data_IF_268990055710
#
_entry.id   IF_268990055710
#
_cell.length_a   1.000
_cell.length_b   1.000
_cell.length_c   1.000
_cell.angle_alpha   90.00
_cell.angle_beta   90.00
_cell.angle_gamma   90.00
#
_symmetry.space_group_name_H-M   'P 1'
#
loop_
_entity.id
_entity.type
_entity.pdbx_description
1 polymer ?
#
# COMPACT_ATOMS: atom_id res chain seq x y z
N UNK A 1 4.18 -14.24 -15.77
CA UNK A 1 3.58 -12.77 -15.54
C UNK A 1 4.08 -12.52 -14.92
N UNK A 2 4.97 -11.56 -14.81
CA UNK A 2 5.76 -10.40 -13.59
C UNK A 2 5.48 -9.54 -13.10
N UNK A 3 4.41 -9.22 -13.44
CA UNK A 3 3.34 -8.37 -12.32
C UNK A 3 2.13 -9.54 -11.88
N UNK A 4 2.14 -9.80 -10.35
CA UNK A 4 1.41 -10.38 -9.60
C UNK A 4 -0.27 -10.31 -9.95
N UNK A 5 -0.76 -11.50 -10.53
CA UNK A 5 -2.14 -11.39 -10.51
C UNK A 5 -2.73 -11.38 -8.99
N UNK A 6 -4.17 -11.38 -8.91
CA UNK A 6 -4.27 -11.51 -7.69
C UNK A 6 -4.14 -12.34 -7.38
N UNK A 7 -3.69 -13.72 -7.32
CA UNK A 7 -4.10 -15.20 -6.93
C UNK A 7 -2.73 -15.42 -6.70
N UNK A 8 -1.41 -14.80 -7.75
CA UNK A 8 -0.25 -14.99 -7.04
C UNK A 8 -0.12 -14.05 -5.68
N UNK A 9 -0.56 -12.71 -5.77
CA UNK A 9 -0.25 -12.19 -4.65
C UNK A 9 -0.72 -12.09 -3.46
N UNK A 10 -2.02 -13.32 -3.19
CA UNK A 10 -2.06 -13.86 -1.88
C UNK A 10 -1.23 -14.80 -1.53
N UNK A 11 -0.86 -15.68 -2.57
CA UNK A 11 0.30 -17.01 -2.37
C UNK A 11 1.70 -16.55 -1.45
N UNK A 12 1.95 -15.03 -2.66
CA UNK A 12 3.48 -14.70 -2.06
C UNK A 12 2.98 -14.09 -0.80
N UNK A 13 1.86 -13.78 -0.34
CA UNK A 13 2.03 -13.07 1.15
C UNK A 13 1.78 -14.49 1.76
N UNK A 14 1.32 -15.37 1.59
CA UNK A 14 1.09 -16.41 2.47
C UNK A 14 2.64 -17.40 2.57
N UNK A 15 2.88 -17.16 1.60
CA UNK A 15 4.45 -17.94 1.56
C UNK A 15 5.42 -17.43 2.23
N UNK A 16 5.05 -15.77 2.85
CA UNK A 16 5.95 -14.66 3.93
C UNK A 16 5.52 -15.50 5.48
N UNK A 17 4.16 -15.46 5.42
CA UNK A 17 3.52 -15.45 6.80
C UNK A 17 4.45 -16.77 6.81
N UNK A 18 4.11 -17.67 6.21
CA UNK A 18 4.34 -19.28 6.72
C UNK A 18 5.56 -19.71 6.85
N UNK A 19 6.39 -19.02 5.97
CA UNK A 19 7.75 -19.29 5.77
C UNK A 19 9.01 -17.99 6.87
N UNK A 20 8.22 -16.65 7.38
CA UNK A 20 8.48 -16.22 8.28
C UNK A 20 9.47 -14.91 7.79
N UNK A 21 9.36 -14.43 6.60
CA UNK A 21 10.06 -13.58 5.67
C UNK A 21 8.93 -12.76 5.20
N UNK A 22 9.57 -11.33 4.59
CA UNK A 22 8.71 -10.30 4.71
C UNK A 22 9.37 -10.21 3.19
N UNK A 23 8.58 -9.18 2.35
CA UNK A 23 8.78 -8.54 1.03
C UNK A 23 8.99 -7.07 1.30
N UNK A 24 10.19 -6.62 0.50
CA UNK A 24 10.54 -4.91 0.42
C UNK A 24 9.01 -4.24 -0.41
N UNK A 25 8.76 -3.70 0.36
CA UNK A 25 7.78 -2.39 -0.35
C UNK A 25 8.63 -1.06 -0.82
N UNK A 26 8.72 -0.56 -2.10
CA UNK A 26 9.75 -0.07 -2.56
C UNK A 26 9.05 1.30 -3.22
N UNK A 27 9.05 2.39 -2.59
CA UNK A 27 8.44 3.65 -3.00
C UNK A 27 9.41 3.88 -4.38
N UNK A 28 8.57 4.41 -5.72
CA UNK A 28 9.06 4.53 -6.52
C UNK A 28 8.57 5.88 -7.13
N UNK A 29 8.97 6.92 -7.95
CA UNK A 29 8.91 7.94 -8.25
C UNK A 29 9.21 8.69 -9.46
N UNK A 30 9.57 7.61 -10.35
CA UNK A 30 9.95 7.50 -11.90
C UNK A 30 10.05 6.59 -12.57
N UNK A 31 10.76 6.32 -14.36
CA UNK A 31 10.95 4.89 -14.34
C UNK A 31 12.30 4.47 -13.99
N UNK A 32 13.18 5.67 -13.76
CA UNK A 32 14.38 4.74 -12.94
C UNK A 32 14.55 4.39 -11.85
N UNK A 33 13.55 5.16 -10.77
CA UNK A 33 13.55 4.20 -9.61
C UNK A 33 12.92 2.92 -9.67
N UNK A 34 11.48 2.85 -10.68
CA UNK A 34 11.19 1.81 -10.83
C UNK A 34 11.69 0.59 -11.55
N UNK A 35 12.67 0.85 -12.49
CA UNK A 35 13.90 -0.26 -13.05
C UNK A 35 14.55 -0.36 -11.87
N UNK A 36 15.13 0.18 -11.32
CA UNK A 36 16.20 0.21 -9.60
C UNK A 36 15.32 -0.79 -8.77
N UNK A 37 14.46 -0.67 -8.77
CA UNK A 37 13.39 -1.28 -7.61
C UNK A 37 13.54 -3.05 -8.68
N UNK A 38 12.73 -3.00 -9.97
CA UNK A 38 13.23 -4.57 -10.48
C UNK A 38 13.71 -5.02 -10.35
N UNK A 39 15.32 -4.51 -10.57
CA UNK A 39 16.49 -4.95 -11.37
C UNK A 39 17.12 -5.28 -9.58
N UNK A 40 16.54 -4.89 -8.58
CA UNK A 40 17.20 -5.29 -6.98
C UNK A 40 16.52 -6.01 -6.61
N UNK A 41 15.17 -6.37 -7.02
CA UNK A 41 14.49 -7.76 -6.86
C UNK A 41 15.08 -8.79 -7.46
N UNK A 42 14.82 -8.60 -9.01
CA UNK A 42 15.52 -9.49 -9.80
C UNK A 42 16.78 -10.22 -9.08
N UNK A 43 18.10 -9.38 -9.15
CA UNK A 43 19.02 -9.63 -8.44
C UNK A 43 19.50 -9.98 -6.96
N UNK A 44 18.52 -10.11 -6.24
CA UNK A 44 17.95 -10.92 -4.90
C UNK A 44 17.19 -12.06 -4.64
N UNK A 45 16.67 -12.53 -6.17
CA UNK A 45 16.05 -13.49 -6.73
C UNK A 45 14.82 -13.63 -5.50
N UNK A 46 14.29 -12.60 -5.40
CA UNK A 46 12.84 -12.02 -4.83
C UNK A 46 12.10 -11.79 -5.38
N UNK A 47 10.48 -12.16 -4.87
CA UNK A 47 9.49 -11.50 -5.37
C UNK A 47 9.35 -9.83 -4.45
N UNK A 48 8.55 -8.76 -4.67
CA UNK A 48 8.66 -7.74 -4.38
C UNK A 48 7.26 -7.20 -4.42
N UNK A 49 7.54 -5.36 -3.58
CA UNK A 49 6.55 -4.59 -4.10
C UNK A 49 6.86 -3.43 -4.47
N UNK A 50 5.93 -2.92 -5.81
CA UNK A 50 6.21 -1.26 -5.81
C UNK A 50 5.35 -0.56 -5.38
N UNK A 51 5.64 0.41 -4.98
CA UNK A 51 4.21 1.04 -4.01
C UNK A 51 4.47 2.96 -4.28
N UNK A 52 3.47 3.50 -4.66
CA UNK A 52 3.80 4.79 -5.03
C UNK A 52 3.10 5.47 -3.98
N UNK A 53 3.48 6.62 -3.29
CA UNK A 53 2.59 7.29 -2.55
C UNK A 53 2.22 8.52 -3.15
N UNK A 54 0.98 8.99 -2.66
CA UNK A 54 0.71 10.92 -2.80
C UNK A 54 1.59 11.67 -3.66
N UNK A 55 2.78 11.98 -3.04
CA UNK A 55 3.52 12.82 -3.21
C UNK A 55 3.94 12.36 -4.45
N UNK A 56 4.51 10.90 -4.36
CA UNK A 56 5.13 10.45 -5.81
C UNK A 56 4.08 10.55 -7.42
N UNK A 57 2.69 10.31 -6.20
CA UNK A 57 2.24 10.15 -7.71
C UNK A 57 1.76 11.60 -8.50
N UNK A 58 1.43 12.76 -7.41
CA UNK A 58 1.75 13.57 -8.02
C UNK A 58 2.48 14.24 -8.65
N UNK A 59 4.12 13.87 -8.67
CA UNK A 59 5.34 14.32 -9.19
C UNK A 59 5.09 13.60 -10.75
N UNK A 60 4.73 12.64 -10.51
CA UNK A 60 4.64 11.76 -12.03
C UNK A 60 3.31 12.05 -12.67
N UNK A 61 2.68 12.90 -12.14
CA UNK A 61 1.18 13.54 -12.73
C UNK A 61 1.93 14.71 -13.68
N UNK A 62 3.03 15.28 -13.23
CA UNK A 62 3.61 16.53 -14.12
C UNK A 62 3.33 17.61 -13.34
N UNK A 63 4.19 18.51 -13.14
CA UNK A 63 4.52 19.73 -12.31
C UNK A 63 3.83 20.64 -12.99
N UNK A 64 2.80 20.61 -13.88
CA UNK A 64 1.98 21.79 -14.49
C UNK A 64 0.43 21.74 -13.81
N UNK A 65 -0.20 20.09 -13.91
CA UNK A 65 -1.30 19.61 -13.64
C UNK A 65 -1.17 19.17 -12.26
N UNK A 66 -0.06 18.14 -11.98
CA UNK A 66 -0.12 17.95 -10.06
C UNK A 66 -1.23 16.56 -10.32
N UNK A 67 -1.37 16.20 -10.94
CA UNK A 67 -2.62 14.57 -11.05
C UNK A 67 -2.11 13.74 -10.72
N UNK A 68 -2.52 13.11 -9.54
CA UNK A 68 -2.30 11.74 -8.38
C UNK A 68 -2.25 10.62 -9.21
N UNK A 69 -4.05 11.00 -9.86
CA UNK A 69 -4.14 9.33 -10.66
C UNK A 69 -3.77 9.57 -12.01
N UNK A 70 -3.60 10.22 -12.71
CA UNK A 70 -2.47 10.28 -14.06
C UNK A 70 -1.23 9.48 -13.80
N UNK A 71 -0.70 10.17 -12.54
CA UNK A 71 0.69 9.99 -12.25
C UNK A 71 0.41 8.38 -12.43
N UNK A 72 0.06 8.06 -11.49
CA UNK A 72 0.23 6.65 -10.64
C UNK A 72 -0.35 5.92 -11.53
N UNK A 73 -1.03 5.70 -12.78
CA UNK A 73 -1.60 5.17 -13.82
C UNK A 73 -0.62 5.25 -14.96
N UNK A 74 -0.17 6.06 -15.03
CA UNK A 74 0.90 6.23 -16.08
C UNK A 74 2.28 5.67 -15.86
N UNK A 75 2.40 5.24 -14.64
CA UNK A 75 3.91 4.84 -14.05
C UNK A 75 3.40 3.31 -13.78
N UNK A 76 2.12 2.65 -13.11
CA UNK A 76 1.69 1.34 -13.47
C UNK A 76 1.83 0.83 -14.62
N UNK A 77 0.99 1.55 -15.64
CA UNK A 77 0.94 0.81 -16.92
C UNK A 77 2.24 0.35 -17.47
N UNK A 78 3.56 1.65 -17.40
CA UNK A 78 4.84 1.20 -17.88
C UNK A 78 5.51 -0.01 -16.76
N UNK A 79 5.05 0.09 -15.47
CA UNK A 79 5.32 -0.87 -14.41
C UNK A 79 4.89 -2.69 -15.45
N UNK A 80 3.60 -2.42 -15.58
CA UNK A 80 3.21 -3.88 -16.24
C UNK A 80 4.01 -4.35 -17.65
N UNK A 81 4.24 -2.99 -18.54
CA UNK A 81 5.27 -3.50 -19.31
C UNK A 81 6.88 -4.10 -19.37
N UNK A 82 7.42 -3.27 -18.53
CA UNK A 82 9.03 -3.42 -18.51
C UNK A 82 9.29 -4.24 -17.25
N UNK A 83 8.18 -5.25 -16.44
CA UNK A 83 8.39 -6.15 -15.23
C UNK A 83 8.31 -7.44 -16.45
N UNK A 84 7.96 -7.37 -17.49
CA UNK A 84 7.94 -8.74 -18.26
C UNK A 84 9.42 -9.53 -18.47
N UNK A 85 10.29 -7.92 -19.03
CA UNK A 85 11.75 -8.32 -18.84
C UNK A 85 12.60 -9.31 -17.59
N UNK A 86 12.14 -9.41 -16.28
CA UNK A 86 12.17 -10.18 -15.40
C UNK A 86 11.74 -10.55 -14.58
N UNK A 87 12.76 -11.94 -13.94
CA UNK A 87 12.48 -13.52 -13.85
C UNK A 87 11.77 -13.32 -12.18
N UNK A 88 11.18 -12.42 -11.67
CA UNK A 88 10.62 -12.23 -10.43
C UNK A 88 9.06 -11.71 -10.28
N UNK A 89 8.39 -11.89 -9.68
CA UNK A 89 7.36 -11.49 -9.58
C UNK A 89 7.03 -10.41 -8.72
N UNK A 90 6.39 -9.03 -8.93
CA UNK A 90 5.98 -7.99 -8.27
C UNK A 90 4.65 -7.42 -8.19
N UNK A 91 4.48 -6.85 -7.01
CA UNK A 91 2.92 -6.07 -6.67
C UNK A 91 3.05 -4.46 -6.88
N UNK A 92 2.06 -3.90 -7.36
CA UNK A 92 2.09 -2.80 -7.86
C UNK A 92 1.42 -2.13 -6.25
N UNK A 93 1.53 -1.36 -5.29
CA UNK A 93 0.73 -1.02 -4.30
C UNK A 93 0.86 0.67 -4.37
N UNK A 94 -0.40 1.20 -3.74
CA UNK A 94 -0.25 2.41 -3.45
C UNK A 94 -0.07 2.83 -1.75
N UNK A 95 0.65 3.97 -1.58
CA UNK A 95 0.76 4.00 -0.35
C UNK A 95 -0.40 4.81 0.68
N UNK A 96 0.30 5.30 1.99
CA UNK A 96 -0.51 6.51 2.66
C UNK A 96 -1.46 6.98 2.18
N UNK A 97 -2.85 6.64 1.96
CA UNK A 97 -3.92 7.78 1.66
C UNK A 97 -4.49 8.47 2.65
N UNK A 98 -4.63 9.98 3.42
CA UNK A 98 -5.33 9.70 3.98
C UNK A 98 -6.95 10.42 3.22
N UNK A 99 -7.83 10.80 4.55
CA UNK A 99 -9.10 10.56 3.89
C UNK A 99 -9.54 12.21 3.02
N UNK A 100 -8.73 13.14 3.10
CA UNK A 100 -8.96 14.15 2.31
C UNK A 100 -8.33 13.88 0.86
N UNK A 101 -7.55 12.92 0.94
CA UNK A 101 -6.74 12.48 -0.37
C UNK A 101 -7.41 11.47 -1.39
N UNK A 102 -8.30 10.36 -0.18
CA UNK A 102 -9.44 9.59 -1.24
C UNK A 102 -9.98 9.55 -2.25
N UNK A 103 -10.60 10.86 -2.54
CA UNK A 103 -11.25 10.99 -4.07
C UNK A 103 -10.44 11.57 -4.97
N UNK A 104 -9.54 12.07 -4.53
CA UNK A 104 -8.52 12.14 -5.32
C UNK A 104 -7.57 10.98 -5.93
N UNK A 105 -7.74 10.37 -5.26
CA UNK A 105 -6.69 9.09 -5.12
C UNK A 105 -6.87 7.81 -5.05
N UNK A 106 -7.07 6.80 -4.19
CA UNK A 106 -7.52 5.11 -3.93
C UNK A 106 -8.96 5.00 -4.56
N UNK A 107 -10.12 5.82 -4.34
CA UNK A 107 -11.01 5.93 -4.79
C UNK A 107 -11.38 5.73 -6.65
N UNK A 108 -10.91 6.54 -7.12
CA UNK A 108 -10.46 6.39 -8.34
C UNK A 108 -9.72 5.44 -9.53
N UNK A 109 -8.72 5.03 -8.28
CA UNK A 109 -7.50 3.69 -8.78
C UNK A 109 -8.49 2.45 -8.79
N UNK A 110 -9.41 2.15 -7.88
CA UNK A 110 -10.26 1.45 -7.30
C UNK A 110 -11.34 1.57 -8.29
N UNK A 111 -11.56 2.33 -9.07
CA UNK A 111 -12.84 2.39 -10.40
C UNK A 111 -12.18 2.24 -11.33
N UNK A 112 -11.29 2.58 -11.69
CA UNK A 112 -10.03 1.96 -12.97
C UNK A 112 -10.27 0.30 -13.00
N UNK A 113 -9.88 -0.29 -11.70
CA UNK A 113 -9.70 -1.94 -11.37
C UNK A 113 -10.92 -2.49 -11.33
N UNK A 114 -12.02 -1.77 -11.02
CA UNK A 114 -13.27 -2.27 -11.11
C UNK A 114 -13.70 -2.82 -12.66
N UNK A 115 -13.34 -1.80 -13.47
CA UNK A 115 -13.35 -1.92 -14.80
C UNK A 115 -12.80 -2.83 -16.09
N UNK A 116 -11.56 -2.49 -15.18
CA UNK A 116 -10.55 -3.65 -15.75
C UNK A 116 -11.23 -4.88 -15.36
N UNK A 117 -11.78 -5.10 -14.30
CA UNK A 117 -12.16 -6.40 -13.65
C UNK A 117 -13.49 -7.22 -14.54
N UNK A 118 -14.04 -5.75 -14.92
CA UNK A 118 -15.24 -6.54 -15.70
C UNK A 118 -15.42 -6.99 -16.63
N UNK A 119 -13.96 -6.08 -17.29
CA UNK A 119 -14.17 -6.38 -18.79
C UNK A 119 -13.14 -7.42 -18.71
N UNK A 120 -12.68 -8.38 -17.51
CA UNK A 120 -12.22 -9.35 -17.89
C UNK A 120 -10.87 -9.32 -18.01
N UNK A 121 -9.94 -8.41 -17.69
CA UNK A 121 -8.88 -8.37 -16.99
C UNK A 121 -8.32 -8.14 -15.56
N UNK A 122 -7.42 -8.31 -15.48
CA UNK A 122 -6.83 -8.12 -13.77
C UNK A 122 -6.67 -6.78 -13.09
N UNK A 123 -6.62 -6.19 -11.93
CA UNK A 123 -6.93 -4.52 -11.64
C UNK A 123 -5.61 -4.25 -11.95
N UNK A 124 -5.47 -2.48 -11.79
CA UNK A 124 -4.36 -2.41 -12.20
C UNK A 124 -3.04 -2.38 -11.06
N UNK A 125 -3.66 -2.40 -9.96
CA UNK A 125 -3.12 -2.36 -8.88
C UNK A 125 -3.45 -3.58 -7.87
N UNK A 126 -2.31 -4.37 -7.10
CA UNK A 126 -2.81 -5.35 -6.63
C UNK A 126 -3.25 -4.89 -4.85
N UNK A 127 -2.74 -3.62 -4.60
CA UNK A 127 -3.26 -3.44 -3.48
C UNK A 127 -3.56 -1.60 -3.08
N UNK A 128 -3.87 -1.31 -2.50
CA UNK A 128 -4.42 0.25 -2.31
C UNK A 128 -3.86 0.48 -0.31
N UNK A 129 -3.30 1.56 -0.17
CA UNK A 129 -3.61 1.85 1.62
C UNK A 129 -4.59 2.59 1.63
N UNK A 130 -5.31 2.61 2.76
CA UNK A 130 -6.10 3.68 3.57
C UNK A 130 -5.55 3.56 4.93
N UNK A 131 -5.05 5.33 4.68
CA UNK A 131 -4.50 5.63 6.37
C UNK A 131 -5.73 6.70 6.95
N UNK A 132 -6.22 5.86 7.43
CA UNK A 132 -7.27 6.47 8.59
C UNK A 132 -6.74 6.81 9.93
N UNK A 133 -4.88 6.89 10.16
CA UNK A 133 -4.97 6.77 11.85
C UNK A 133 -4.98 8.26 12.45
N UNK A 134 -5.07 9.35 11.53
CA UNK A 134 -5.67 10.96 11.90
C UNK A 134 -7.02 10.54 12.14
N UNK A 135 -8.05 9.38 12.06
CA UNK A 135 -9.14 9.87 12.38
C UNK A 135 -9.58 9.07 13.86
N UNK A 136 -10.70 9.53 14.39
CA UNK A 136 -10.87 8.11 14.88
C UNK A 136 -10.95 6.88 14.49
N UNK A 137 -10.89 5.37 15.48
CA UNK A 137 -10.86 4.30 15.11
C UNK A 137 -11.98 4.03 14.37
N UNK A 138 -13.12 4.65 14.79
CA UNK A 138 -14.48 4.16 14.31
C UNK A 138 -14.48 4.41 13.11
N UNK A 139 -14.17 5.84 13.15
CA UNK A 139 -14.74 6.51 11.58
C UNK A 139 -13.58 5.71 10.80
N UNK A 140 -11.96 5.70 11.17
CA UNK A 140 -11.50 5.25 10.15
C UNK A 140 -11.64 3.33 9.50
N UNK A 141 -12.45 2.19 10.70
CA UNK A 141 -13.09 1.29 10.61
C UNK A 141 -13.93 1.17 9.97
N UNK A 142 -15.01 2.32 10.08
CA UNK A 142 -16.33 2.39 8.58
C UNK A 142 -15.93 2.93 7.68
N UNK A 143 -15.06 3.80 7.03
CA UNK A 143 -14.33 3.70 5.95
C UNK A 143 -13.66 2.57 5.54
N UNK A 144 -12.55 2.04 5.89
CA UNK A 144 -11.81 0.55 5.74
C UNK A 144 -12.88 -0.60 5.28
N UNK A 145 -14.33 -0.53 6.53
CA UNK A 145 -15.03 -1.44 5.56
C UNK A 145 -16.04 -0.93 3.93
N UNK A 146 -15.74 0.17 4.10
CA UNK A 146 -16.49 0.55 2.45
C UNK A 146 -15.15 0.26 1.64
N UNK A 147 -14.25 0.57 1.83
CA UNK A 147 -13.14 0.42 0.76
C UNK A 147 -12.53 -1.07 0.46
N UNK A 148 -12.85 -2.21 1.85
CA UNK A 148 -12.23 -3.40 1.58
C UNK A 148 -13.60 -3.98 0.96
N UNK A 149 -15.11 -3.74 0.53
CA UNK A 149 -15.76 -4.22 0.36
C UNK A 149 -15.44 -4.40 -1.57
N UNK A 150 -15.40 -2.73 -1.99
CA UNK A 150 -15.20 -2.05 -2.82
C UNK A 150 -13.26 -2.27 -3.30
N UNK A 151 -12.43 -2.59 -2.80
CA UNK A 151 -11.50 -3.47 -3.18
C UNK A 151 -11.33 -5.28 -3.08
N UNK A 152 -12.21 -5.93 -2.44
CA UNK A 152 -12.61 -7.33 -2.08
C UNK A 152 -13.14 -7.13 -4.09
N UNK A 153 -14.04 -6.41 -4.75
CA UNK A 153 -14.61 -6.61 -6.01
C UNK A 153 -13.91 -6.28 -7.06
N UNK A 154 -13.02 -5.76 -6.88
CA UNK A 154 -12.24 -5.24 -7.74
C UNK A 154 -10.52 -6.48 -7.27
N UNK A 155 -11.03 -7.16 -6.99
CA UNK A 155 -9.41 -8.27 -6.68
C UNK A 155 -8.48 -7.50 -6.31
N UNK A 156 -8.57 -6.58 -5.27
CA UNK A 156 -7.08 -6.11 -4.93
C UNK A 156 -7.36 -5.97 -3.29
N UNK A 157 -5.72 -6.29 -2.73
CA UNK A 157 -6.21 -6.81 -1.24
C UNK A 157 -5.89 -4.98 -0.64
N UNK A 158 -6.63 -4.62 0.28
CA UNK A 158 -6.42 -3.42 1.23
C UNK A 158 -6.04 -3.29 2.35
N UNK A 159 -5.03 -2.18 2.34
CA UNK A 159 -3.93 -2.29 3.49
C UNK A 159 -4.77 -0.60 4.39
N UNK A 160 -4.61 -1.18 6.13
CA UNK A 160 -5.20 -0.19 7.01
C UNK A 160 -4.16 0.00 7.88
N UNK A 161 -4.53 1.18 7.69
CA UNK A 161 -3.46 1.84 9.18
C UNK A 161 -4.46 2.09 10.30
N UNK A 162 -4.04 1.87 11.24
CA UNK A 162 -5.35 2.05 12.45
C UNK A 162 -4.63 2.59 13.68
N UNK A 163 -3.55 3.18 13.64
CA UNK A 163 -2.61 3.45 14.40
C UNK A 163 -1.21 4.89 13.81
N UNK A 164 -1.23 6.10 14.46
CA UNK A 164 -0.17 6.82 13.44
C UNK A 164 1.09 6.20 13.60
N UNK A 165 1.70 6.47 12.41
CA UNK A 165 3.58 6.21 12.46
C UNK A 165 3.66 7.73 13.05
N UNK A 166 5.43 7.97 13.61
CA UNK A 166 5.92 8.80 13.85
C UNK A 166 6.66 9.82 12.39
N UNK A 167 7.12 10.84 13.36
CA UNK A 167 8.20 11.59 11.56
C UNK A 167 7.73 11.67 10.67
N UNK A 168 8.11 12.27 9.55
CA UNK A 168 7.43 13.12 8.34
C UNK A 168 7.44 12.43 6.66
N UNK A 169 5.90 12.39 6.33
CA UNK A 169 5.77 11.86 5.53
C UNK A 169 4.68 12.48 4.21
N UNK A 170 5.42 12.95 3.52
CA UNK A 170 4.99 13.49 2.27
C UNK A 170 4.50 15.40 2.87
N UNK A 171 4.56 15.90 4.01
CA UNK A 171 4.46 16.91 4.21
C UNK A 171 3.72 16.74 5.63
N UNK A 172 3.18 16.00 5.73
CA UNK A 172 3.09 15.64 7.45
C UNK A 172 3.40 15.09 8.36
N UNK A 173 3.69 15.61 9.71
CA UNK A 173 4.49 15.32 10.98
C UNK A 173 3.55 14.45 11.45
N UNK A 174 4.20 13.98 12.05
CA UNK A 174 3.47 13.12 13.67
C UNK A 174 4.53 13.41 14.68
N UNK A 175 4.41 13.41 15.92
CA UNK A 175 5.33 13.53 17.09
C UNK A 175 5.58 12.10 17.40
N UNK A 176 6.80 12.09 17.77
CA UNK A 176 7.31 10.53 18.67
C UNK A 176 6.51 10.33 19.92
N UNK A 177 5.42 9.57 20.40
CA UNK A 177 5.06 9.96 21.27
C UNK A 177 4.39 8.36 21.98
N UNK A 178 4.04 8.22 22.78
CA UNK A 178 3.25 6.58 23.08
C UNK A 178 1.98 6.64 22.13
N UNK A 179 1.12 7.67 21.41
CA UNK A 179 0.41 7.32 20.45
C UNK A 179 0.57 6.56 19.37
N UNK A 180 2.17 5.88 19.07
CA UNK A 180 2.06 5.41 18.36
C UNK A 180 2.50 3.95 18.71
N UNK A 181 1.97 3.63 19.41
CA UNK A 181 1.73 2.11 19.58
C UNK A 181 0.27 1.43 19.30
N UNK A 182 -0.13 0.85 18.66
CA UNK A 182 -1.28 0.01 18.87
C UNK A 182 -1.68 -0.79 19.88
N UNK A 183 -3.01 -0.85 20.39
CA UNK A 183 -3.44 -1.21 21.51
C UNK A 183 -4.05 -2.79 20.79
N UNK A 184 -3.55 -3.77 22.08
CA UNK A 184 -4.20 -4.96 21.75
C UNK A 184 -5.76 -4.97 21.66
N UNK A 185 -6.76 -3.77 22.22
CA UNK A 185 -8.01 -3.63 21.87
C UNK A 185 -8.36 -3.13 20.25
N UNK A 186 -7.92 -1.84 19.90
CA UNK A 186 -7.79 -1.68 18.54
C UNK A 186 -7.36 -2.91 17.46
N UNK A 187 -6.32 -3.73 17.95
CA UNK A 187 -6.51 -4.69 17.18
C UNK A 187 -7.96 -5.45 17.08
N UNK A 188 -8.20 -6.08 18.55
CA UNK A 188 -9.48 -7.19 18.10
C UNK A 188 -10.59 -5.93 17.89
N UNK A 189 -10.89 -4.96 17.96
CA UNK A 189 -12.05 -4.07 17.18
C UNK A 189 -11.92 -3.93 15.62
N UNK A 190 -10.46 -3.96 15.23
CA UNK A 190 -10.14 -4.14 13.88
C UNK A 190 -10.33 -5.49 13.17
N UNK A 191 -10.32 -6.74 13.77
CA UNK A 191 -10.99 -7.96 13.20
C UNK A 191 -12.14 -8.39 13.81
N UNK A 192 -13.57 -7.32 14.29
CA UNK A 192 -14.43 -7.46 14.80
C UNK A 192 -14.99 -7.01 13.20
N UNK A 193 -14.31 -5.62 13.10
CA UNK A 193 -15.16 -4.52 11.89
C UNK A 193 -14.90 -5.51 10.39
N UNK A 194 -13.52 -5.60 10.14
CA UNK A 194 -12.85 -6.02 9.04
C UNK A 194 -12.48 -7.61 8.95
N UNK A 195 -13.21 -8.72 9.75
CA UNK A 195 -13.12 -9.98 9.27
C UNK A 195 -11.53 -10.35 10.08
N UNK A 196 -11.45 -11.73 9.55
CA UNK A 196 -9.63 -12.07 9.62
C UNK A 196 -9.49 -12.61 8.13
N UNK A 197 -9.87 -11.95 7.04
CA UNK A 197 -10.06 -12.21 5.87
C UNK A 197 -11.67 -12.37 5.22
N UNK A 198 -12.41 -13.39 5.74
CA UNK A 198 -13.60 -13.87 5.20
C UNK A 198 -14.62 -12.68 4.52
N UNK A 199 -14.39 -11.38 4.84
CA UNK A 199 -15.07 -10.35 4.43
C UNK A 199 -14.25 -9.13 3.17
N UNK A 200 -13.03 -9.75 2.59
CA UNK A 200 -11.84 -9.54 2.04
C UNK A 200 -10.49 -9.49 2.48
N UNK A 201 -9.99 -9.68 1.91
CA UNK A 201 -8.01 -9.52 2.35
C UNK A 201 -7.87 -8.46 2.34
N UNK A 202 -7.17 -8.25 3.97
CA UNK A 202 -6.48 -6.88 4.24
C UNK A 202 -4.89 -7.30 4.74
N UNK A 203 -4.04 -6.29 4.93
CA UNK A 203 -2.88 -5.74 5.54
C UNK A 203 -2.76 -4.84 6.48
N UNK A 204 -2.44 -4.85 8.01
CA UNK A 204 -2.72 -3.87 8.73
C UNK A 204 -1.45 -3.72 9.11
N UNK A 205 -1.30 -2.12 9.05
CA UNK A 205 -0.14 -1.43 9.43
C UNK A 205 -0.37 -1.36 11.29
N UNK A 206 -0.26 -1.96 12.00
CA UNK A 206 -0.34 -1.47 13.59
C UNK A 206 1.13 -1.16 13.90
N UNK A 207 0.98 0.40 14.15
CA UNK A 207 2.18 1.16 14.44
C UNK A 207 2.93 0.26 16.05
N UNK A 208 4.38 0.32 16.29
CA UNK A 208 4.78 -0.25 17.00
C UNK A 208 5.69 0.40 18.10
N UNK A 209 5.44 1.93 17.62
CA UNK A 209 6.56 2.42 17.75
C UNK A 209 7.29 3.18 16.44
N UNK A 210 7.04 2.70 15.22
CA UNK A 210 7.62 3.12 13.83
C UNK A 210 7.80 4.55 13.32
N UNK A 211 8.45 5.15 13.02
CA UNK A 211 8.72 6.15 12.82
C UNK A 211 9.20 6.41 11.05
N UNK A 212 8.71 7.34 10.75
CA UNK A 212 9.27 7.44 9.04
C UNK A 212 10.44 8.18 8.98
N UNK A 213 11.33 7.87 8.07
CA UNK A 213 12.97 8.81 7.83
C UNK A 213 13.86 7.68 8.39
N UNK A 214 15.40 8.68 8.62
CA UNK A 214 16.28 7.46 8.97
C UNK A 214 16.79 8.66 10.19
N UNK A 215 16.61 8.25 11.48
CA UNK A 215 17.48 9.17 12.64
C UNK A 215 18.30 8.34 13.32
N UNK A 216 19.26 8.46 14.11
CA UNK A 216 20.54 8.36 14.49
C UNK A 216 20.16 6.86 15.45
N UNK A 217 21.19 5.84 15.72
CA UNK A 217 20.63 4.98 16.72
C UNK A 217 20.40 5.24 17.58
N UNK A 218 19.57 4.56 18.21
CA UNK A 218 18.40 4.42 19.57
C UNK A 218 17.87 5.20 19.39
N UNK A 219 16.98 6.73 18.65
CA UNK A 219 16.13 7.69 18.78
C UNK A 219 15.00 7.34 18.28
N UNK A 220 15.04 6.01 17.50
CA UNK A 220 12.98 5.18 17.42
C UNK A 220 13.46 3.98 18.08
N UNK A 221 12.53 3.76 18.91
CA UNK A 221 11.95 2.85 20.08
C UNK A 221 11.47 1.50 20.01
N UNK A 222 11.46 0.48 18.98
CA UNK A 222 10.65 -0.04 18.55
C UNK A 222 10.34 -0.90 19.94
N UNK A 223 8.47 -1.51 19.58
CA UNK A 223 8.31 -2.45 20.73
C UNK A 223 7.45 -3.69 19.87
N UNK A 224 7.67 -4.58 19.27
CA UNK A 224 7.10 -5.53 18.02
C UNK A 224 6.61 -6.41 18.66
#
# INVERSE_FOLDING_TARGET
MPIATPEVYNEMLDRAKAGKFAYPAINVTSTQTLHAALRGFAEAESDGIIQISTGGAEFLGGQYSKEMVTGAVALAEFAHIVAEKYPVTVALHTDHCPKDKLDGYVRPLLAISEERVKAGANPLFQSHMWDGSAETLADNLAIAQELLERARAAKIILEVEITPTGGEEDGVSHEINDSLYTTVDDAIRTAEALGLGEKGRYLLAASFGNVHGVYKPGNVVLRP
#
